data_IF_739134541132
#
_entry.id   IF_739134541132
#
_cell.length_a   1.000
_cell.length_b   1.000
_cell.length_c   1.000
_cell.angle_alpha   90.00
_cell.angle_beta   90.00
_cell.angle_gamma   90.00
#
_symmetry.space_group_name_H-M   'P 1'
#
loop_
_entity.id
_entity.type
_entity.pdbx_description
1 polymer ?
#
# COMPACT_ATOMS: atom_id res chain seq x y z
N UNK A 1 4.04 -0.35 11.14
CA UNK A 1 5.41 0.06 10.04
C UNK A 1 5.20 1.13 10.14
N UNK A 2 6.86 1.59 9.74
CA UNK A 2 7.61 3.28 9.86
C UNK A 2 7.93 3.52 8.34
N UNK A 3 7.42 4.58 7.42
CA UNK A 3 7.56 4.88 6.04
C UNK A 3 8.13 6.55 6.85
N UNK A 4 9.20 6.90 6.35
CA UNK A 4 9.56 8.44 6.30
C UNK A 4 9.29 9.00 7.60
N UNK A 5 9.39 8.34 8.53
CA UNK A 5 8.94 9.40 9.94
C UNK A 5 7.44 9.17 10.47
N UNK A 6 6.73 8.42 9.71
CA UNK A 6 5.30 8.49 9.70
C UNK A 6 5.03 6.94 9.94
N UNK A 7 4.21 7.22 11.13
CA UNK A 7 3.93 5.23 11.64
C UNK A 7 2.43 5.22 11.39
N UNK A 8 2.35 3.78 10.56
CA UNK A 8 1.08 3.66 9.96
C UNK A 8 0.50 2.77 11.16
N UNK A 9 -0.18 2.75 11.10
CA UNK A 9 -1.27 2.45 11.97
C UNK A 9 -1.68 1.02 11.60
N UNK A 10 -2.10 0.02 12.39
CA UNK A 10 -2.57 -1.23 12.27
C UNK A 10 -4.24 -1.80 11.42
N UNK A 11 -4.81 -0.42 11.81
CA UNK A 11 -6.19 -0.48 11.04
C UNK A 11 -5.50 0.19 9.08
N UNK A 12 -4.85 0.99 8.68
CA UNK A 12 -4.56 1.23 7.80
C UNK A 12 -3.74 -0.15 7.03
N UNK A 13 -3.19 -0.98 7.78
CA UNK A 13 -2.77 -1.74 7.29
C UNK A 13 -3.84 -2.68 6.57
N UNK A 14 -4.64 -2.93 7.93
CA UNK A 14 -6.11 -4.29 7.39
C UNK A 14 -6.58 -3.88 6.85
N UNK A 15 -7.48 -2.08 6.12
CA UNK A 15 -7.50 -1.45 4.99
C UNK A 15 -7.11 -1.93 3.78
N UNK A 16 -5.51 -1.64 3.50
CA UNK A 16 -4.95 -2.05 2.67
C UNK A 16 -4.76 -3.49 2.45
N UNK A 17 -5.17 -4.52 3.39
CA UNK A 17 -4.61 -5.61 2.96
C UNK A 17 -6.74 -6.61 2.17
N UNK A 18 -7.47 -5.96 3.17
CA UNK A 18 -8.79 -5.66 2.61
C UNK A 18 -8.99 -5.10 1.43
N UNK A 19 -8.61 -4.25 0.69
CA UNK A 19 -8.50 -3.71 -0.34
C UNK A 19 -8.31 -5.02 -1.50
N UNK A 20 -7.13 -5.53 -1.31
CA UNK A 20 -6.27 -6.43 -1.91
C UNK A 20 -7.02 -7.82 -1.86
N UNK A 21 -7.52 -8.40 -0.76
CA UNK A 21 -9.10 -9.57 -1.20
C UNK A 21 -10.26 -9.26 -1.66
N UNK A 22 -10.68 -7.84 -1.49
CA UNK A 22 -11.36 -7.66 -2.51
C UNK A 22 -12.12 -7.65 -4.27
N UNK A 23 -10.79 -8.11 -5.08
CA UNK A 23 -10.79 -9.17 -6.48
C UNK A 23 -9.61 -8.36 -6.80
N UNK A 24 -9.64 -7.94 -8.00
CA UNK A 24 -8.63 -7.02 -9.49
C UNK A 24 -8.03 -5.92 -8.52
N UNK A 25 -6.76 -5.64 -8.34
CA UNK A 25 -6.52 -4.31 -8.23
C UNK A 25 -5.30 -4.24 -8.52
N UNK A 26 -4.50 -3.09 -8.51
CA UNK A 26 -3.72 -2.03 -8.70
C UNK A 26 -2.95 -1.63 -7.90
N UNK A 27 -1.74 -1.38 -7.66
CA UNK A 27 -0.62 -0.80 -6.29
C UNK A 27 -1.60 0.75 -6.29
N UNK A 28 -1.96 1.46 -7.06
CA UNK A 28 -2.98 2.77 -7.19
C UNK A 28 -3.85 2.77 -6.19
N UNK A 29 -4.39 1.31 -6.42
CA UNK A 29 -6.00 1.28 -5.97
C UNK A 29 -5.85 1.14 -4.43
N UNK A 30 -4.77 0.62 -3.97
CA UNK A 30 -4.28 0.57 -2.64
C UNK A 30 -3.77 1.39 -2.25
N UNK A 31 -2.88 2.18 -2.61
CA UNK A 31 -2.55 4.04 -2.32
C UNK A 31 -3.86 4.58 -1.86
N UNK A 32 -4.77 4.38 -3.05
CA UNK A 32 -5.98 5.55 -2.81
C UNK A 32 -6.87 5.19 -1.05
N UNK A 33 -7.03 3.69 -1.24
CA UNK A 33 -7.55 3.01 0.10
C UNK A 33 -6.91 3.62 1.20
N UNK A 34 -5.39 4.05 1.15
CA UNK A 34 -4.24 4.16 2.58
C UNK A 34 -4.87 5.61 2.36
N UNK A 35 -4.55 6.84 1.39
CA UNK A 35 -4.61 7.90 1.71
C UNK A 35 -6.21 8.51 2.28
N UNK A 36 -7.45 7.85 2.30
CA UNK A 36 -8.74 8.37 2.45
C UNK A 36 -8.64 7.93 3.94
N UNK A 37 -7.39 6.91 4.45
CA UNK A 37 -7.53 6.65 5.66
C UNK A 37 -6.26 7.63 6.36
N UNK A 38 -5.75 8.33 5.78
CA UNK A 38 -4.98 9.31 6.00
C UNK A 38 -3.30 9.49 6.11
N UNK A 39 -3.05 8.44 5.60
CA UNK A 39 -1.92 8.20 5.16
C UNK A 39 -1.62 9.38 4.26
N UNK A 40 -0.28 9.86 4.52
CA UNK A 40 -0.24 11.34 3.49
C UNK A 40 0.69 10.68 2.16
N UNK A 41 -0.53 11.76 0.85
CA UNK A 41 0.41 10.99 -0.36
C UNK A 41 1.71 12.03 -0.34
N UNK A 42 2.09 13.36 0.14
CA UNK A 42 3.54 13.86 0.44
C UNK A 42 4.05 13.47 1.36
N UNK A 43 5.33 13.44 1.56
CA UNK A 43 5.73 13.86 2.82
C UNK A 43 6.98 14.57 2.45
N UNK A 44 7.57 15.42 3.49
CA UNK A 44 8.45 16.28 3.59
C UNK A 44 10.19 15.61 4.53
N UNK A 45 10.88 15.27 3.73
CA UNK A 45 12.19 14.76 4.50
C UNK A 45 13.27 15.56 4.31
N UNK A 46 13.84 15.93 5.32
CA UNK A 46 14.87 17.12 4.84
C UNK A 46 15.06 18.18 3.72
N UNK A 47 13.42 18.87 4.36
CA UNK A 47 13.14 20.04 3.48
C UNK A 47 12.90 19.58 1.83
N UNK A 48 12.75 18.37 1.75
CA UNK A 48 12.40 17.83 0.30
C UNK A 48 10.80 17.48 0.05
N UNK A 49 10.38 17.74 0.09
CA UNK A 49 8.73 17.69 -0.48
C UNK A 49 8.68 16.25 -1.43
N UNK A 50 8.58 14.98 -1.16
CA UNK A 50 8.48 13.85 -1.78
C UNK A 50 7.17 13.72 -2.30
N UNK A 51 6.75 13.77 -3.18
CA UNK A 51 5.32 13.22 -3.87
C UNK A 51 4.87 11.99 -4.31
N UNK A 52 4.12 11.74 -3.32
CA UNK A 52 3.30 10.15 -3.30
C UNK A 52 4.87 8.91 -2.80
N UNK A 53 5.25 9.28 -2.32
CA UNK A 53 6.23 8.17 -0.97
C UNK A 53 5.59 7.63 -0.10
N UNK A 54 4.70 8.22 0.81
CA UNK A 54 4.38 7.33 1.72
C UNK A 54 3.18 6.24 1.35
N UNK A 55 2.21 6.50 0.98
CA UNK A 55 1.04 5.78 0.30
C UNK A 55 1.71 4.86 -0.31
N UNK A 56 2.49 4.88 -1.53
CA UNK A 56 2.92 4.25 -2.50
C UNK A 56 4.06 3.10 -2.09
N UNK A 57 4.73 3.86 -0.75
CA UNK A 57 6.15 2.60 -0.25
C UNK A 57 5.18 1.74 0.50
N UNK A 58 3.92 2.10 1.19
CA UNK A 58 2.88 1.41 2.04
C UNK A 58 2.93 0.11 0.81
N UNK A 59 2.09 0.26 0.33
CA UNK A 59 1.34 -0.21 -0.87
C UNK A 59 2.06 -1.06 -1.46
N UNK A 60 3.64 -0.65 -1.82
CA UNK A 60 4.68 -1.86 -2.48
C UNK A 60 5.09 -2.79 -0.98
N UNK A 61 5.18 -2.22 0.10
CA UNK A 61 5.37 -3.04 1.58
C UNK A 61 4.59 -4.47 1.45
N UNK A 62 3.45 -3.51 1.66
CA UNK A 62 2.62 -4.99 1.61
C UNK A 62 2.66 -5.82 0.60
N UNK A 63 2.16 -5.16 -0.34
CA UNK A 63 2.44 -6.23 -1.76
C UNK A 63 3.34 -7.00 -1.74
N UNK A 64 4.92 -6.74 -1.30
CA UNK A 64 5.63 -7.71 -1.19
C UNK A 64 5.92 -8.56 -0.45
N UNK A 65 5.22 -8.16 0.81
CA UNK A 65 5.17 -9.25 2.21
C UNK A 65 4.30 -10.36 1.00
N UNK A 66 2.80 -9.91 0.86
CA UNK A 66 2.07 -10.83 0.13
C UNK A 66 2.13 -11.87 -1.29
N UNK A 67 2.69 -11.15 -1.74
CA UNK A 67 3.63 -11.83 -2.61
C UNK A 67 4.46 -13.01 -2.06
N UNK A 68 5.31 -12.46 -0.68
CA UNK A 68 6.54 -13.58 -0.53
C UNK A 68 5.83 -14.40 0.04
N UNK A 69 4.98 -14.70 0.85
CA UNK A 69 3.71 -15.34 1.07
C UNK A 69 2.62 -16.47 0.52
N UNK A 70 2.99 -16.04 -0.75
CA UNK A 70 2.53 -16.89 -1.86
C UNK A 70 0.44 -16.19 -2.02
N UNK A 71 0.45 -15.10 -1.49
CA UNK A 71 -0.82 -15.21 -1.68
C UNK A 71 -1.39 -14.29 -2.70
N UNK A 72 -0.77 -13.78 -3.64
CA UNK A 72 -0.81 -12.82 -4.41
C UNK A 72 -0.23 -13.25 -6.15
N UNK A 73 -1.28 -13.17 -6.98
CA UNK A 73 -0.66 -13.59 -8.44
C UNK A 73 -0.82 -12.19 -8.96
N UNK A 74 -0.22 -12.50 -10.22
CA UNK A 74 0.03 -11.48 -11.07
C UNK A 74 -0.45 -11.66 -12.55
N UNK A 75 -1.57 -11.23 -13.25
CA UNK A 75 -2.06 -11.70 -14.46
C UNK A 75 -2.48 -10.35 -15.24
N UNK A 76 -2.52 -10.31 -16.66
CA UNK A 76 -3.49 -9.12 -17.04
C UNK A 76 -2.93 -7.71 -16.45
N UNK A 77 -1.55 -7.39 -16.35
CA UNK A 77 -1.60 -6.01 -15.13
C UNK A 77 -1.80 -5.61 -14.12
N UNK A 78 -3.04 -6.71 -13.56
CA UNK A 78 -3.59 -6.41 -12.47
C UNK A 78 -3.11 -7.58 -11.46
N UNK A 79 -2.86 -7.16 -9.90
CA UNK A 79 -2.59 -8.26 -9.14
C UNK A 79 -4.44 -9.11 -8.82
N UNK A 80 -4.61 -10.29 -7.89
CA UNK A 80 -5.54 -10.74 -7.56
C UNK A 80 -5.05 -11.66 -6.07
N UNK A 81 -5.64 -11.54 -5.22
CA UNK A 81 -5.73 -12.48 -4.10
C UNK A 81 -5.47 -14.05 -4.66
N UNK A 82 -5.18 -14.73 -4.20
CA UNK A 82 -5.22 -16.49 -4.49
C UNK A 82 -5.72 -16.81 -3.28
N UNK A 83 -6.97 -17.83 -3.55
CA UNK A 83 -7.75 -17.73 -2.42
C UNK A 83 -6.70 -19.43 -2.21
#
# INVERSE_FOLDING_TARGET
MVIHGITITPEQIAAGLERMKQGEFTTRDIEKTLINLGVPEKVEVEGKILPKECANRVADRLLQRERKAGNLVFKNKVWRWKA
#
